data_IF_331662882113
#
_entry.id   IF_331662882113
#
_cell.length_a   1.000
_cell.length_b   1.000
_cell.length_c   1.000
_cell.angle_alpha   90.00
_cell.angle_beta   90.00
_cell.angle_gamma   90.00
#
_symmetry.space_group_name_H-M   'P 1'
#
loop_
_entity.id
_entity.type
_entity.pdbx_description
1 polymer ?
#
# COMPACT_ATOMS: atom_id res chain seq x y z
N UNK A 1 -1.73 -10.06 4.00
CA UNK A 1 -0.68 -10.83 4.06
C UNK A 1 -0.47 -12.04 3.42
N UNK A 2 0.65 -12.17 2.79
CA UNK A 2 1.00 -13.44 1.70
C UNK A 2 0.74 -14.82 2.81
N UNK A 3 1.47 -16.06 2.40
CA UNK A 3 1.82 -17.47 2.65
C UNK A 3 3.41 -17.14 2.50
N UNK A 4 3.75 -18.24 3.39
CA UNK A 4 5.20 -18.27 3.57
C UNK A 4 5.80 -19.42 2.91
N UNK A 5 6.72 -19.63 2.14
CA UNK A 5 7.13 -21.02 1.69
C UNK A 5 8.34 -21.81 2.15
N UNK A 6 8.33 -22.16 3.04
CA UNK A 6 10.14 -22.26 3.49
C UNK A 6 10.40 -23.32 2.69
N UNK A 7 11.98 -23.33 2.77
CA UNK A 7 12.91 -24.72 2.63
C UNK A 7 12.99 -25.28 3.74
N UNK A 8 13.45 -26.92 3.33
CA UNK A 8 13.98 -27.51 4.36
C UNK A 8 15.31 -26.87 5.19
N UNK A 9 16.12 -26.31 5.39
CA UNK A 9 16.68 -25.78 5.90
C UNK A 9 16.42 -23.80 6.28
N UNK A 10 14.97 -24.21 6.86
CA UNK A 10 14.25 -23.06 7.23
C UNK A 10 14.43 -21.25 6.58
N UNK A 11 14.55 -21.43 5.33
CA UNK A 11 14.98 -20.02 4.85
C UNK A 11 13.58 -19.67 4.03
N UNK A 12 13.05 -18.79 3.47
CA UNK A 12 11.99 -18.13 3.17
C UNK A 12 12.75 -18.10 1.48
N UNK A 13 11.73 -18.95 0.45
CA UNK A 13 11.82 -19.68 -1.10
C UNK A 13 10.98 -19.14 -1.88
N UNK A 14 9.54 -18.91 -1.10
CA UNK A 14 8.21 -18.17 -1.92
C UNK A 14 7.50 -17.34 -0.89
N UNK A 15 6.78 -16.26 -1.64
CA UNK A 15 5.86 -15.91 -0.97
C UNK A 15 4.44 -16.26 -1.85
N UNK A 16 3.34 -16.46 -1.37
CA UNK A 16 1.72 -17.30 -2.45
C UNK A 16 0.79 -16.11 -1.77
N UNK A 17 0.23 -16.13 -2.72
CA UNK A 17 -1.36 -15.39 -2.03
C UNK A 17 -2.46 -16.42 -1.79
N UNK A 18 -2.28 -17.82 -1.86
CA UNK A 18 -2.71 -18.96 -1.57
C UNK A 18 -2.35 -19.75 -0.42
N UNK A 19 -3.19 -20.36 0.04
CA UNK A 19 -2.45 -21.60 1.12
C UNK A 19 -1.89 -22.73 0.18
N UNK A 20 -0.35 -22.96 0.10
CA UNK A 20 -0.36 -24.46 -0.47
C UNK A 20 0.04 -25.68 0.48
N UNK A 21 0.40 -26.92 0.36
CA UNK A 21 0.94 -28.05 0.74
C UNK A 21 2.58 -27.22 1.38
N UNK A 22 3.44 -26.50 0.89
CA UNK A 22 4.40 -25.96 1.34
C UNK A 22 4.31 -24.44 1.86
N UNK A 23 3.22 -24.42 2.49
CA UNK A 23 3.46 -23.21 2.82
C UNK A 23 2.87 -23.22 4.68
N UNK A 24 3.80 -22.90 5.18
CA UNK A 24 3.63 -23.06 6.24
C UNK A 24 3.47 -21.84 7.60
N UNK A 25 3.36 -20.65 6.95
CA UNK A 25 2.61 -19.79 7.86
C UNK A 25 1.96 -18.63 7.46
N UNK A 26 1.65 -17.33 7.73
CA UNK A 26 1.66 -16.09 7.19
C UNK A 26 2.36 -14.98 7.91
N UNK A 27 3.16 -14.17 7.03
CA UNK A 27 3.51 -12.88 7.53
C UNK A 27 3.05 -11.85 7.03
N UNK A 28 3.13 -10.80 7.50
CA UNK A 28 3.39 -9.82 7.15
C UNK A 28 4.47 -9.20 6.23
N UNK A 29 3.70 -8.38 4.99
CA UNK A 29 5.06 -7.59 4.04
C UNK A 29 5.97 -7.11 4.52
N UNK A 30 5.82 -6.31 5.63
CA UNK A 30 6.36 -5.53 6.67
C UNK A 30 7.36 -6.28 7.85
N UNK A 31 7.30 -7.60 7.69
CA UNK A 31 8.37 -8.38 8.24
C UNK A 31 9.83 -7.93 8.03
N UNK A 32 10.61 -7.91 9.02
CA UNK A 32 11.85 -7.52 8.14
C UNK A 32 12.58 -9.48 7.47
N UNK A 33 12.09 -10.03 8.41
CA UNK A 33 12.34 -11.72 7.54
C UNK A 33 12.24 -12.10 5.90
N UNK A 34 10.76 -10.76 5.42
CA UNK A 34 9.83 -11.22 4.27
C UNK A 34 10.77 -9.81 3.41
N UNK A 35 11.04 -8.57 3.90
CA UNK A 35 11.61 -7.69 3.68
C UNK A 35 13.11 -8.08 2.62
N UNK A 36 13.87 -8.73 3.73
CA UNK A 36 15.01 -9.64 3.31
C UNK A 36 15.19 -10.36 2.10
N UNK A 37 14.19 -11.21 2.31
CA UNK A 37 13.66 -12.06 1.05
C UNK A 37 13.67 -11.54 -0.35
N UNK A 38 12.40 -10.77 -0.01
CA UNK A 38 12.36 -9.77 -1.22
C UNK A 38 13.24 -8.73 -1.90
N UNK A 39 14.16 -8.03 -0.73
CA UNK A 39 15.52 -7.36 -1.64
C UNK A 39 16.71 -8.43 -2.39
N UNK A 40 16.21 -9.56 -1.43
CA UNK A 40 17.57 -10.44 -2.29
C UNK A 40 17.38 -11.22 -3.90
N UNK A 41 15.80 -11.25 -3.62
CA UNK A 41 15.23 -12.10 -4.82
C UNK A 41 14.29 -11.81 -5.98
N UNK A 42 14.20 -10.40 -5.70
CA UNK A 42 12.87 -9.48 -6.97
C UNK A 42 13.52 -8.48 -7.36
N UNK A 43 13.64 -7.83 -8.67
CA UNK A 43 13.87 -7.16 -9.38
C UNK A 43 13.68 -6.06 -8.62
N UNK A 44 13.97 -4.68 -8.71
CA UNK A 44 13.80 -3.73 -7.95
C UNK A 44 12.56 -3.06 -8.74
N UNK A 45 12.05 -2.79 -9.83
CA UNK A 45 10.97 -2.90 -9.87
C UNK A 45 9.34 -3.17 -9.46
N UNK A 46 9.38 -4.74 -8.48
CA UNK A 46 8.37 -5.42 -8.23
C UNK A 46 8.33 -4.80 -6.59
N UNK A 47 9.53 -4.51 -6.20
CA UNK A 47 9.56 -3.77 -4.93
C UNK A 47 8.85 -2.09 -4.51
N UNK A 48 9.42 -1.83 -6.00
CA UNK A 48 8.55 -0.27 -6.25
C UNK A 48 7.24 -0.36 -5.92
N UNK A 49 6.95 -1.46 -6.76
CA UNK A 49 5.04 -1.72 -6.57
C UNK A 49 4.63 -2.38 -5.84
N UNK A 50 5.57 -2.72 -4.40
CA UNK A 50 4.93 -3.02 -3.40
C UNK A 50 4.83 -2.24 -2.59
N UNK A 51 5.84 -1.19 -2.25
CA UNK A 51 5.97 0.00 -1.81
C UNK A 51 4.62 0.98 -2.29
N UNK A 52 4.26 1.24 -3.46
CA UNK A 52 3.35 1.87 -3.85
C UNK A 52 2.19 1.45 -3.81
N UNK A 53 1.52 -0.28 -3.60
CA UNK A 53 0.80 -0.77 -3.20
C UNK A 53 0.15 -0.59 -1.31
N UNK A 54 1.81 -0.47 -0.57
CA UNK A 54 1.57 0.08 0.30
C UNK A 54 1.00 1.34 0.75
N UNK A 55 1.62 2.27 -0.02
CA UNK A 55 1.61 3.45 0.09
C UNK A 55 0.22 4.56 -0.10
N UNK A 56 -0.33 3.31 -1.15
CA UNK A 56 -1.78 3.88 -1.35
C UNK A 56 -2.63 4.08 -0.16
N UNK A 57 -2.34 3.23 1.18
CA UNK A 57 -3.10 3.09 2.58
C UNK A 57 -2.62 4.49 3.06
N UNK A 58 -1.16 4.53 3.16
CA UNK A 58 -1.01 5.58 3.80
C UNK A 58 -1.34 6.80 3.44
N UNK A 59 -1.70 7.29 1.97
CA UNK A 59 -1.72 8.51 1.23
C UNK A 59 -2.88 8.81 1.48
N UNK A 60 -3.95 7.74 1.46
CA UNK A 60 -5.37 8.11 2.16
C UNK A 60 -5.50 8.54 3.28
N UNK A 61 -4.26 7.67 4.38
CA UNK A 61 -4.89 8.25 5.97
C UNK A 61 -4.35 9.89 5.95
N UNK A 62 -3.39 9.80 5.12
CA UNK A 62 -2.98 11.02 4.97
C UNK A 62 -4.16 12.18 4.61
N UNK A 63 -4.27 11.56 3.63
CA UNK A 63 -5.02 12.86 3.42
C UNK A 63 -6.51 13.54 4.11
N UNK A 64 -6.91 12.10 4.62
CA UNK A 64 -8.09 12.07 5.87
C UNK A 64 -7.39 12.94 7.09
N UNK A 65 -6.48 12.81 6.90
CA UNK A 65 -5.79 14.05 8.23
C UNK A 65 -5.24 15.31 8.25
N UNK A 66 -5.31 15.60 6.52
CA UNK A 66 -4.90 17.03 6.48
C UNK A 66 -6.47 17.72 6.28
N UNK A 67 -7.13 16.86 5.77
CA UNK A 67 -8.36 17.53 5.66
C UNK A 67 -9.26 17.35 7.44
N UNK A 68 -9.09 16.70 8.18
CA UNK A 68 -9.51 17.07 9.77
C UNK A 68 -9.10 17.80 9.95
N UNK A 69 -7.42 18.43 9.91
CA UNK A 69 -6.84 19.39 10.49
C UNK A 69 -7.37 20.31 9.82
N UNK A 70 -7.71 20.18 8.45
CA UNK A 70 -7.98 21.65 7.82
C UNK A 70 -9.59 22.29 8.29
N UNK A 71 -10.65 20.97 8.62
CA UNK A 71 -12.15 20.97 8.87
C UNK A 71 -12.01 21.83 10.26
N UNK A 72 -11.13 21.55 11.11
CA UNK A 72 -10.64 21.83 12.47
C UNK A 72 -10.07 23.36 12.63
N UNK A 73 -10.16 24.00 11.80
CA UNK A 73 -9.18 25.37 11.15
C UNK A 73 -7.27 24.96 12.06
N UNK A 74 -7.49 23.50 12.52
CA UNK A 74 -5.69 24.12 12.84
C UNK A 74 -4.67 23.85 11.55
N UNK A 75 -4.86 23.85 10.73
CA UNK A 75 -3.76 24.73 9.40
C UNK A 75 -5.01 24.73 8.31
N UNK A 76 -3.85 26.05 7.69
CA UNK A 76 -5.00 26.44 6.15
C UNK A 76 -4.23 25.60 5.30
N UNK A 77 -5.13 25.03 4.59
CA UNK A 77 -4.56 24.15 3.26
C UNK A 77 -3.42 25.11 2.47
N UNK A 78 -3.53 26.23 2.19
CA UNK A 78 -2.45 27.39 1.52
C UNK A 78 -1.28 26.97 2.28
N UNK A 79 -0.94 26.51 3.76
CA UNK A 79 0.48 26.77 4.12
C UNK A 79 0.60 25.16 4.05
N UNK A 80 0.06 24.07 2.81
CA UNK A 80 1.43 23.01 1.77
C UNK A 80 1.65 23.78 1.12
N UNK A 81 3.25 23.22 0.91
CA UNK A 81 3.85 23.24 -0.75
C UNK A 81 2.24 22.77 -1.47
N UNK A 82 2.79 23.86 -2.44
CA UNK A 82 2.21 24.07 -3.73
C UNK A 82 2.11 22.54 -4.13
N UNK A 83 3.01 21.79 -4.49
CA UNK A 83 3.05 21.01 -5.15
C UNK A 83 2.24 20.29 -4.11
N UNK A 84 1.98 20.10 -2.64
CA UNK A 84 0.78 19.00 -1.95
C UNK A 84 0.07 19.41 -2.31
N UNK A 85 -0.72 20.59 -2.75
CA UNK A 85 -2.17 21.16 -2.58
C UNK A 85 -2.38 20.85 -3.92
N UNK A 86 -1.85 20.45 -5.01
CA UNK A 86 -2.13 20.33 -6.41
C UNK A 86 -2.57 18.91 -6.55
N UNK A 87 -0.99 17.60 -5.79
CA UNK A 87 -1.64 16.73 -5.53
C UNK A 87 -2.98 15.92 -4.88
N UNK A 88 -3.31 17.08 -4.09
CA UNK A 88 -3.99 16.41 -3.08
C UNK A 88 -5.63 16.58 -3.71
N UNK A 89 -5.44 17.92 -4.75
CA UNK A 89 -6.71 18.58 -5.51
C UNK A 89 -6.92 17.03 -6.63
N UNK A 90 -6.03 17.01 -6.93
CA UNK A 90 -5.81 15.89 -8.60
C UNK A 90 -6.55 14.49 -7.63
N UNK A 91 -6.09 14.51 -6.92
CA UNK A 91 -6.78 13.18 -5.70
C UNK A 91 -8.12 13.18 -5.63
N UNK A 92 -8.54 14.00 -5.42
CA UNK A 92 -10.22 14.29 -4.54
C UNK A 92 -10.93 14.29 -5.79
N UNK A 93 -10.57 15.56 -6.74
CA UNK A 93 -11.02 15.15 -8.67
C UNK A 93 -11.30 13.45 -9.15
N UNK A 94 -10.23 12.58 -8.96
CA UNK A 94 -10.19 11.20 -8.90
C UNK A 94 -11.11 10.77 -8.34
N UNK A 95 -11.50 11.08 -7.24
CA UNK A 95 -11.93 10.19 -6.07
C UNK A 95 -13.35 10.66 -6.26
N UNK A 96 -13.73 12.11 -6.46
CA UNK A 96 -15.78 12.83 -6.98
C UNK A 96 -15.64 11.84 -8.30
N UNK A 97 -14.97 11.89 -8.99
CA UNK A 97 -15.42 10.80 -10.51
C UNK A 97 -15.24 9.02 -9.99
N UNK A 98 -14.92 9.12 -9.15
CA UNK A 98 -14.91 7.19 -8.95
C UNK A 98 -16.12 7.13 -8.09
N UNK A 99 -16.54 7.98 -7.28
CA UNK A 99 -17.81 8.21 -6.27
C UNK A 99 -19.12 8.02 -6.96
N UNK A 100 -19.08 9.17 -8.11
CA UNK A 100 -19.94 9.58 -8.83
C UNK A 100 -20.31 8.18 -9.92
N UNK A 101 -19.36 7.77 -10.66
CA UNK A 101 -19.25 6.79 -11.20
C UNK A 101 -19.42 5.17 -10.41
N UNK A 102 -20.32 5.03 -9.77
CA UNK A 102 -20.57 3.34 -8.89
C UNK A 102 -19.39 2.25 -9.60
N UNK A 103 -18.25 2.67 -9.37
CA UNK A 103 -17.02 1.71 -10.26
C UNK A 103 -17.19 1.05 -8.97
N UNK A 104 -18.02 -0.22 -8.47
CA UNK A 104 -17.46 -1.66 -7.58
C UNK A 104 -16.45 -1.79 -8.21
N UNK A 105 -15.37 -1.58 -7.58
CA UNK A 105 -14.26 -2.18 -7.80
C UNK A 105 -14.19 -3.47 -7.17
N UNK A 106 -15.05 -4.52 -7.79
CA UNK A 106 -15.03 -6.03 -7.53
C UNK A 106 -13.51 -6.19 -7.91
N UNK A 107 -12.70 -7.00 -5.60
CA UNK A 107 -11.36 -7.37 -5.48
C UNK A 107 -11.32 -8.40 -6.46
N UNK A 108 -10.56 -8.69 -7.28
CA UNK A 108 -9.75 -9.56 -8.11
C UNK A 108 -9.62 -10.50 -7.10
N UNK A 109 -10.17 -11.43 -6.87
CA UNK A 109 -9.82 -12.80 -6.33
C UNK A 109 -8.51 -13.37 -7.13
#
# INVERSE_FOLDING_TARGET
MPYIERSADGKIIGLRTVAGPDTTEKKSLNDEEVLDFLKDNMDSKFLESLLVHSDAGLIRLLEDLINLLTKKNIILFTELPEKAQEKIIEREQIREKMSSQNIIVEEII
#
